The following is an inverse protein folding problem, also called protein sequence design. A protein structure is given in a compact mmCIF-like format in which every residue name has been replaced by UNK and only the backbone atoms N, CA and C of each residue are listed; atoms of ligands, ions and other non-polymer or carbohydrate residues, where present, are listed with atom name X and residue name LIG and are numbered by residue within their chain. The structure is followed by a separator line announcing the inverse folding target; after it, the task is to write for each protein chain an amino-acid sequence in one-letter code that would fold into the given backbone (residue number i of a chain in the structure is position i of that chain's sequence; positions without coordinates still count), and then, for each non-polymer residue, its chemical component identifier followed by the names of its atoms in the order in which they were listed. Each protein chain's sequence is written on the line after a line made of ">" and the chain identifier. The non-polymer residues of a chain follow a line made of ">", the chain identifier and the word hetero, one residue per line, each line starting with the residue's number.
data_IF_253336629503
#
_entry.id   IF_253336629503
#
_cell.length_a   1.000
_cell.length_b   1.000
_cell.length_c   1.000
_cell.angle_alpha   90.00
_cell.angle_beta   90.00
_cell.angle_gamma   90.00
#
_symmetry.space_group_name_H-M   'P 1'
#
loop_
_entity.id
_entity.type
_entity.pdbx_description
1 polymer ?
#
# COMPACT_ATOMS: atom_id res chain seq x y z
N UNK A 1 7.91 -18.93 1.45
CA UNK A 1 7.62 -17.36 1.05
C UNK A 1 6.61 -17.46 0.13
N UNK A 2 5.48 -16.25 0.69
CA UNK A 2 4.04 -16.57 0.09
C UNK A 2 4.61 -14.98 -0.90
N UNK A 3 3.75 -15.66 -2.39
CA UNK A 3 3.45 -14.23 -3.05
C UNK A 3 3.15 -13.05 -2.55
N UNK A 4 3.12 -11.82 -1.98
CA UNK A 4 2.77 -11.32 -1.24
C UNK A 4 2.83 -10.09 -1.88
N UNK A 5 3.28 -9.95 -3.29
CA UNK A 5 3.00 -8.03 -4.01
C UNK A 5 2.88 -8.47 -5.64
N UNK A 6 2.32 -8.05 -6.57
CA UNK A 6 2.02 -8.03 -7.66
C UNK A 6 2.01 -6.37 -7.78
N UNK A 7 2.93 -6.43 -8.66
CA UNK A 7 3.31 -4.79 -8.99
C UNK A 7 3.41 -5.37 -10.22
N UNK A 8 3.01 -3.31 -11.05
CA UNK A 8 3.14 -2.90 -12.35
C UNK A 8 4.63 -2.25 -12.41
N UNK A 9 5.25 -1.85 -13.73
CA UNK A 9 6.85 -1.54 -13.49
C UNK A 9 7.10 -0.38 -13.02
N UNK A 10 6.40 0.61 -12.56
CA UNK A 10 6.22 2.06 -12.02
C UNK A 10 6.40 1.82 -10.27
N UNK A 11 5.68 0.71 -9.69
CA UNK A 11 5.92 0.05 -8.36
C UNK A 11 6.69 -0.67 -8.20
N UNK A 12 7.36 -1.57 -8.93
CA UNK A 12 8.34 -2.34 -9.13
C UNK A 12 10.05 -1.58 -8.88
N UNK A 13 9.67 -0.35 -9.82
CA UNK A 13 10.61 0.83 -10.26
C UNK A 13 10.52 1.22 -8.78
N UNK A 14 9.86 1.92 -7.90
CA UNK A 14 9.95 2.93 -6.88
C UNK A 14 10.34 1.73 -5.65
N UNK A 15 9.96 0.42 -5.43
CA UNK A 15 10.49 -0.66 -4.63
C UNK A 15 11.81 -0.96 -4.90
N UNK A 16 12.39 -0.99 -6.08
CA UNK A 16 14.04 -0.87 -6.30
C UNK A 16 14.49 0.33 -5.99
N UNK A 17 14.11 1.55 -5.93
CA UNK A 17 14.62 2.94 -5.10
C UNK A 17 14.66 2.71 -3.43
N UNK A 18 13.85 2.07 -2.74
CA UNK A 18 14.20 1.99 -1.29
C UNK A 18 13.04 1.69 -0.20
N UNK A 19 11.74 2.26 -1.09
CA UNK A 19 10.32 2.07 0.07
C UNK A 19 9.37 2.18 -1.16
N UNK A 20 8.57 1.46 -1.10
CA UNK A 20 7.19 1.09 -1.41
C UNK A 20 6.19 1.45 -0.40
N UNK A 21 5.30 1.85 -0.57
CA UNK A 21 4.31 2.32 0.43
C UNK A 21 2.71 1.55 -1.00
N UNK A 22 1.95 0.89 -0.08
CA UNK A 22 0.88 0.51 -0.63
C UNK A 22 -0.19 1.40 0.37
N UNK A 23 -0.92 1.54 0.20
CA UNK A 23 -2.32 2.78 0.71
C UNK A 23 -3.50 2.26 -0.01
N UNK A 24 -4.73 1.41 0.65
CA UNK A 24 -5.78 1.07 -0.01
C UNK A 24 -7.57 0.82 1.07
N UNK A 25 -8.28 1.62 0.79
CA UNK A 25 -9.25 1.11 1.58
C UNK A 25 -9.13 -0.25 2.43
N UNK A 26 -9.75 -0.48 3.79
CA UNK A 26 -9.55 -1.97 4.04
C UNK A 26 -11.04 -2.36 3.71
N UNK A 27 -12.53 -1.98 3.50
CA UNK A 27 -12.96 -2.44 2.69
C UNK A 27 -13.22 -3.10 1.80
N UNK A 28 -12.41 -2.38 0.56
CA UNK A 28 -11.83 -3.05 -0.37
C UNK A 28 -11.38 -4.07 -0.57
N UNK A 29 -10.09 -4.03 0.75
CA UNK A 29 -9.14 -5.36 0.76
C UNK A 29 -9.51 -6.55 0.91
N UNK A 30 -10.90 -5.94 2.20
CA UNK A 30 -11.33 -6.80 3.01
C UNK A 30 -12.67 -7.93 1.93
N UNK A 31 -13.26 -7.06 0.97
CA UNK A 31 -14.23 -7.64 -0.09
C UNK A 31 -13.50 -8.81 -1.29
N UNK A 32 -11.73 -8.42 -1.20
CA UNK A 32 -11.29 -8.84 -2.40
C UNK A 32 -10.48 -10.57 -1.66
N UNK A 33 -10.06 -9.79 -0.55
CA UNK A 33 -8.98 -10.74 0.23
C UNK A 33 -9.57 -10.75 1.36
N UNK A 34 -10.50 -11.46 1.84
CA UNK A 34 -10.84 -11.56 3.53
C UNK A 34 -9.89 -11.96 4.12
N UNK A 35 -9.54 -11.16 5.50
CA UNK A 35 -8.55 -11.53 6.03
C UNK A 35 -7.12 -11.02 5.83
N UNK A 36 -6.66 -10.53 4.99
CA UNK A 36 -5.35 -10.14 4.43
C UNK A 36 -4.98 -8.84 5.55
N UNK A 37 -5.87 -7.97 5.86
CA UNK A 37 -5.89 -6.51 6.64
C UNK A 37 -4.93 -7.36 8.02
N UNK A 38 -5.53 -8.45 8.80
CA UNK A 38 -5.36 -8.82 10.12
C UNK A 38 -3.70 -9.86 9.79
N UNK A 39 -3.70 -10.34 8.56
CA UNK A 39 -2.58 -11.32 8.29
C UNK A 39 -1.65 -10.59 8.19
N UNK A 40 -1.38 -9.46 7.58
CA UNK A 40 -0.23 -8.09 7.46
C UNK A 40 -0.19 -7.49 8.63
N UNK A 41 -1.26 -7.35 8.96
CA UNK A 41 -0.58 -6.89 10.27
C UNK A 41 0.31 -7.25 11.66
N UNK A 42 -0.11 -8.58 11.11
CA UNK A 42 0.38 -9.83 12.38
C UNK A 42 1.98 -10.07 11.58
N UNK A 43 2.27 -10.18 10.36
CA UNK A 43 3.34 -10.61 9.73
C UNK A 43 4.19 -9.49 9.02
N UNK A 44 4.00 -8.14 10.18
CA UNK A 44 5.49 -6.95 9.96
C UNK A 44 6.91 -7.53 10.35
N UNK A 45 7.88 -7.41 9.61
CA UNK A 45 8.91 -8.11 9.20
C UNK A 45 9.15 -9.29 8.80
N UNK A 46 8.44 -9.86 7.83
CA UNK A 46 8.16 -10.71 6.93
C UNK A 46 8.78 -10.72 5.77
N UNK A 47 8.92 -11.87 5.08
CA UNK A 47 9.77 -11.41 3.72
C UNK A 47 8.87 -12.18 2.69
N UNK A 48 8.62 -11.69 1.85
CA UNK A 48 7.09 -11.61 0.77
C UNK A 48 7.72 -12.02 -0.53
N UNK A 49 7.67 -12.79 -1.75
CA UNK A 49 7.77 -12.31 -3.14
C UNK A 49 7.26 -11.38 -3.44
N UNK A 50 8.10 -10.63 -4.19
CA UNK A 50 7.40 -9.73 -5.35
C UNK A 50 7.34 -10.01 -6.72
N UNK A 51 5.91 -10.35 -7.44
CA UNK A 51 5.82 -10.45 -8.72
C UNK A 51 5.41 -9.09 -9.83
N UNK A 52 5.48 -9.76 -10.91
CA UNK A 52 5.33 -8.50 -11.95
C UNK A 52 3.38 -9.16 -11.95
N UNK A 53 3.17 -8.30 -13.09
CA UNK A 53 1.53 -8.26 -13.90
C UNK A 53 1.31 -9.51 -14.76
N UNK A 54 2.43 -10.28 -14.99
CA UNK A 54 2.42 -11.53 -15.47
C UNK A 54 2.48 -12.70 -14.82
N UNK A 55 2.76 -12.47 -13.46
CA UNK A 55 3.17 -13.62 -12.20
C UNK A 55 4.06 -14.16 -12.21
N UNK A 56 5.07 -13.50 -13.24
CA UNK A 56 6.83 -13.96 -13.24
C UNK A 56 7.63 -13.02 -11.59
N UNK A 57 8.01 -13.97 -10.87
CA UNK A 57 9.31 -13.91 -9.50
C UNK A 57 10.25 -12.71 -10.47
N UNK A 58 10.20 -11.22 -9.53
CA UNK A 58 10.90 -10.25 -9.86
C UNK A 58 11.91 -10.22 -8.62
N UNK A 59 11.60 -10.60 -7.38
CA UNK A 59 12.07 -10.38 -6.55
C UNK A 59 11.44 -10.67 -5.14
N UNK A 60 12.48 -10.09 -3.65
CA UNK A 60 12.03 -10.27 -2.55
C UNK A 60 12.12 -8.78 -2.21
N UNK A 61 10.40 -8.80 -1.24
CA UNK A 61 10.50 -7.28 -0.41
C UNK A 61 10.32 -7.44 1.54
N UNK A 62 10.69 -6.84 2.07
CA UNK A 62 10.29 -6.53 3.70
C UNK A 62 9.53 -6.25 3.97
N UNK A 63 8.21 -6.86 4.76
CA UNK A 63 7.12 -5.73 5.09
C UNK A 63 7.46 -5.35 6.59
N UNK A 64 7.91 -3.96 6.47
CA UNK A 64 8.94 -3.25 7.77
C UNK A 64 8.03 -1.99 8.64
N UNK A 65 6.62 -1.90 7.98
CA UNK A 65 5.10 -1.48 8.94
C UNK A 65 4.52 -2.03 8.21
N UNK A 66 2.74 -1.92 8.71
CA UNK A 66 1.77 -1.50 8.91
C UNK A 66 0.80 -1.28 9.83
N UNK A 67 -0.32 -0.29 9.35
CA UNK A 67 -0.86 0.02 10.27
C UNK A 67 -2.29 0.64 9.39
N UNK A 68 -3.55 1.05 10.28
CA UNK A 68 -4.62 1.32 9.84
C UNK A 68 -4.86 2.83 10.23
N UNK A 69 -4.82 3.40 8.89
CA UNK A 69 -5.39 5.40 9.69
C UNK A 69 -6.65 5.63 8.72
N UNK A 70 -7.51 6.62 9.21
CA UNK A 70 -8.71 7.19 8.72
C UNK A 70 -8.22 8.03 7.38
N UNK A 71 -8.44 7.84 6.04
CA UNK A 71 -8.81 8.72 5.41
C UNK A 71 -8.98 10.64 5.20
N UNK A 72 -9.64 11.01 6.31
CA UNK A 72 -10.30 12.01 6.90
C UNK A 72 -9.01 12.34 7.95
N UNK A 73 -8.01 12.01 9.04
CA UNK A 73 -7.07 12.20 9.43
C UNK A 73 -5.91 11.27 9.08
N UNK A 74 -5.51 11.11 8.05
CA UNK A 74 -4.18 10.45 7.72
C UNK A 74 -2.97 10.37 8.49
N UNK A 75 -2.63 9.52 9.11
CA UNK A 75 -1.42 9.47 9.53
C UNK A 75 -0.06 9.98 8.57
N UNK A 76 0.53 10.92 9.54
CA UNK A 76 1.54 11.86 8.66
C UNK A 76 2.42 10.95 8.32
N UNK A 77 2.83 10.57 8.82
CA UNK A 77 4.09 9.34 7.76
C UNK A 77 3.59 9.24 6.55
N UNK A 78 2.57 8.97 6.34
CA UNK A 78 1.99 8.13 5.28
C UNK A 78 2.39 9.34 3.91
N UNK A 79 1.26 10.22 4.46
CA UNK A 79 1.52 11.91 3.74
C UNK A 79 3.36 12.15 3.09
N UNK A 80 4.25 12.15 4.38
CA UNK A 80 5.81 12.07 4.55
C UNK A 80 6.26 11.24 2.80
N UNK A 81 5.73 9.90 2.99
CA UNK A 81 6.00 8.57 1.96
C UNK A 81 5.49 8.95 0.80
N UNK A 82 4.36 9.00 0.47
CA UNK A 82 3.60 9.43 -0.33
C UNK A 82 3.52 10.75 -1.27
N UNK A 83 4.45 11.64 -0.64
CA UNK A 83 5.02 12.71 -1.39
C UNK A 83 4.07 13.85 -0.93
N UNK A 84 2.95 13.98 0.16
CA UNK A 84 2.17 14.95 0.10
C UNK A 84 2.72 15.75 1.39
N UNK A 85 3.63 15.50 2.30
CA UNK A 85 4.28 16.06 3.00
C UNK A 85 3.67 15.93 4.45
N UNK A 86 3.36 17.32 4.83
CA UNK A 86 2.06 17.71 6.10
C UNK A 86 0.63 18.06 5.61
N UNK A 87 0.47 17.89 3.85
CA UNK A 87 -0.80 18.64 3.42
C UNK A 87 -1.89 17.45 3.29
N UNK A 88 -2.50 17.56 4.22
CA UNK A 88 -3.54 16.59 4.15
C UNK A 88 -4.96 17.45 3.30
N UNK A 89 -4.71 18.29 2.92
CA UNK A 89 -5.94 18.37 2.22
C UNK A 89 -5.78 18.26 0.49
N UNK A 90 -4.24 18.42 0.11
CA UNK A 90 -3.82 18.04 -1.19
C UNK A 90 -3.81 16.44 -0.84
N UNK A 91 -3.77 15.34 0.01
CA UNK A 91 -3.30 14.17 0.09
C UNK A 91 -5.57 13.76 -0.82
N UNK A 92 -6.54 14.40 0.31
CA UNK A 92 -7.36 14.02 0.23
C UNK A 92 -8.17 14.63 -1.33
N UNK A 93 -7.71 15.58 -1.85
CA UNK A 93 -7.94 15.78 -3.53
C UNK A 93 -7.41 14.68 -4.01
N UNK A 94 -6.09 14.73 -3.99
CA UNK A 94 -5.59 13.84 -5.35
C UNK A 94 -5.98 12.21 -4.74
N UNK A 95 -5.56 11.89 -4.24
CA UNK A 95 -5.78 10.67 -3.52
C UNK A 95 -7.53 10.13 -4.20
N UNK A 96 -8.57 11.12 -3.32
CA UNK A 96 -9.84 10.56 -3.81
C UNK A 96 -9.91 10.52 -5.19
N UNK A 97 -8.90 11.40 -5.99
CA UNK A 97 -9.04 11.82 -7.48
C UNK A 97 -8.17 10.26 -7.92
N UNK A 98 -7.80 9.67 -7.70
CA UNK A 98 -6.98 8.57 -8.17
C UNK A 98 -7.57 7.54 -7.87
N UNK A 99 -8.32 7.53 -6.99
CA UNK A 99 -9.24 6.02 -6.31
C UNK A 99 -10.45 5.80 -6.94
N UNK A 100 -11.17 7.43 -7.23
CA UNK A 100 -12.23 7.33 -7.95
C UNK A 100 -11.92 6.89 -9.64
N UNK A 101 -10.78 6.95 -10.03
CA UNK A 101 -11.01 6.26 -11.20
C UNK A 101 -10.77 5.28 -11.54
N UNK A 102 -10.09 4.35 -10.53
CA UNK A 102 -9.93 2.69 -10.28
C UNK A 102 -11.23 2.04 -9.54
N UNK A 103 -12.06 2.96 -8.74
CA UNK A 103 -12.79 2.43 -8.56
C UNK A 103 -14.10 3.38 -8.13
N UNK A 104 -14.95 3.49 -9.23
CA UNK A 104 -15.92 4.77 -9.71
C UNK A 104 -17.10 4.51 -8.79
N UNK A 105 -16.88 3.57 -8.24
CA UNK A 105 -18.59 2.90 -7.23
C UNK A 105 -18.59 3.34 -6.19
N UNK A 106 -17.05 3.14 -5.57
CA UNK A 106 -16.20 3.51 -4.07
C UNK A 106 -16.57 4.94 -3.85
N UNK A 107 -16.75 5.82 -3.03
CA UNK A 107 -16.21 6.83 -2.59
C UNK A 107 -15.52 7.16 -0.95
N UNK A 108 -14.06 7.64 -0.89
CA UNK A 108 -13.77 7.55 -0.05
C UNK A 108 -14.27 9.13 0.85
N UNK A 109 -15.11 8.42 1.87
CA UNK A 109 -15.55 9.44 2.93
C UNK A 109 -14.45 9.77 4.49
N UNK A 110 -14.74 11.19 4.69
CA UNK A 110 -13.23 11.00 6.37
C UNK A 110 -13.22 9.85 6.93
N UNK A 111 -14.11 9.14 7.41
CA UNK A 111 -14.11 7.90 7.65
C UNK A 111 -13.68 6.27 7.10
N UNK A 112 -13.30 6.64 6.07
CA UNK A 112 -13.09 5.68 5.28
C UNK A 112 -11.63 5.13 5.86
N UNK A 113 -11.36 3.80 6.34
CA UNK A 113 -10.57 2.91 6.80
C UNK A 113 -9.27 2.75 5.75
N UNK A 114 -8.10 3.11 5.50
CA UNK A 114 -7.02 2.72 4.96
C UNK A 114 -6.29 1.88 5.61
N UNK A 115 -6.02 0.83 4.86
CA UNK A 115 -4.40 0.14 5.18
C UNK A 115 -3.31 0.72 4.65
N UNK A 116 -2.66 0.65 5.14
CA UNK A 116 -1.04 0.83 4.84
C UNK A 116 0.02 0.04 5.19
N UNK A 117 0.79 -0.35 4.17
CA UNK A 117 2.47 -1.19 4.65
C UNK A 117 3.20 -0.45 3.77
N UNK A 118 4.19 -1.13 4.13
CA UNK A 118 5.73 -0.53 3.83
C UNK A 118 6.24 -1.38 3.93
N UNK A 119 7.28 -1.33 2.33
CA UNK A 119 7.54 -2.26 1.77
C UNK A 119 9.08 -2.44 1.23
N UNK A 120 10.60 -2.91 2.06
CA UNK A 120 11.42 -2.36 1.41
C UNK A 120 12.26 -3.44 0.60
N UNK A 121 13.23 -3.30 0.09
CA UNK A 121 13.37 -4.46 -1.24
C UNK A 121 14.76 -5.04 -0.66
N UNK A 122 14.90 -6.30 -0.58
CA UNK A 122 15.73 -7.27 -0.31
C UNK A 122 16.92 -7.32 -1.79
N UNK A 123 17.66 -6.64 -1.15
CA UNK A 123 19.20 -6.94 -2.15
C UNK A 123 19.73 -7.73 -1.69
N UNK A 124 19.94 -9.19 -2.83
CA UNK A 124 20.64 -10.59 -2.23
C UNK A 124 22.08 -9.92 -2.44
N UNK A 125 22.89 -9.40 -1.47
CA UNK A 125 24.08 -9.14 -1.39
C UNK A 125 25.06 -10.06 -2.45
#
# INVERSE_FOLDING_TARGET
>A
MKIGLYLDTVSMHILNRGLFVSCEPVDNIERFQPGLVDERLAEVGNYYLVCDMQKEIQGKAKLVDAFITTFGDPNPIILKHMGFENNVEKFKKEYAGLFKTQFPEDSLIDETELFVCFYEPIHDS
#
